data_IF_167145268749
#
_entry.id   IF_167145268749
#
_cell.length_a   1.000
_cell.length_b   1.000
_cell.length_c   1.000
_cell.angle_alpha   90.00
_cell.angle_beta   90.00
_cell.angle_gamma   90.00
#
_symmetry.space_group_name_H-M   'P 1'
#
loop_
_entity.id
_entity.type
_entity.pdbx_description
1 polymer ?
#
# COMPACT_ATOMS: atom_id res chain seq x y z
N UNK A 1 -15.71 20.89 28.32
CA UNK A 1 -15.24 20.72 26.38
C UNK A 1 -13.78 19.73 27.18
N UNK A 2 -13.81 18.01 26.77
CA UNK A 2 -13.25 17.61 27.27
C UNK A 2 -11.64 17.65 25.86
N UNK A 3 -10.40 17.85 26.70
CA UNK A 3 -9.48 17.95 25.93
C UNK A 3 -8.68 17.21 25.17
N UNK A 4 -8.38 16.88 23.86
CA UNK A 4 -7.83 15.95 23.11
C UNK A 4 -6.45 15.96 23.36
N UNK A 5 -6.43 14.26 23.57
CA UNK A 5 -4.80 14.10 24.01
C UNK A 5 -4.17 14.15 22.19
N UNK A 6 -3.23 14.31 22.05
CA UNK A 6 -2.42 14.48 20.70
C UNK A 6 -1.33 13.11 20.81
N UNK A 7 -1.86 12.17 19.83
CA UNK A 7 -1.07 11.37 20.11
C UNK A 7 -1.29 9.82 18.71
N UNK A 8 -0.45 8.91 18.56
CA UNK A 8 -0.59 8.18 17.15
C UNK A 8 -1.24 7.06 17.29
N UNK A 9 -1.87 7.01 16.68
CA UNK A 9 -2.78 5.48 16.61
C UNK A 9 -2.04 4.39 17.07
N UNK A 10 -2.38 2.87 17.63
CA UNK A 10 -2.01 2.65 17.87
C UNK A 10 -1.24 1.47 17.08
N UNK A 11 0.10 1.10 17.16
CA UNK A 11 0.69 0.66 16.05
C UNK A 11 1.69 1.18 14.90
N UNK A 12 1.29 2.63 15.29
CA UNK A 12 1.62 3.63 13.87
C UNK A 12 2.72 4.48 15.00
N UNK A 13 3.63 4.92 14.09
CA UNK A 13 4.84 6.22 14.48
C UNK A 13 4.52 7.32 13.25
N UNK A 14 5.36 8.50 13.82
CA UNK A 14 5.22 9.90 13.31
C UNK A 14 7.14 9.14 12.70
N UNK A 15 7.78 9.33 11.22
CA UNK A 15 8.76 9.64 11.18
C UNK A 15 9.08 11.42 11.08
N UNK A 16 9.90 11.75 11.60
CA UNK A 16 10.50 13.36 11.55
C UNK A 16 11.72 13.58 11.83
N UNK A 17 12.16 14.77 11.44
CA UNK A 17 13.70 15.02 11.51
C UNK A 17 14.85 14.19 11.10
N UNK A 18 15.87 14.19 11.96
CA UNK A 18 16.62 12.96 11.07
C UNK A 18 15.86 11.89 10.64
N UNK A 19 15.35 10.88 11.29
CA UNK A 19 14.60 9.77 11.13
C UNK A 19 14.09 10.05 10.05
N UNK A 20 12.73 11.04 9.51
CA UNK A 20 12.18 10.77 8.44
C UNK A 20 13.18 11.54 6.97
N UNK A 21 14.47 12.19 7.16
CA UNK A 21 15.37 11.98 6.18
C UNK A 21 16.34 10.96 6.12
N UNK A 22 16.82 10.14 6.81
CA UNK A 22 16.83 8.90 6.69
C UNK A 22 16.09 8.23 5.56
N UNK A 23 15.19 8.05 6.33
CA UNK A 23 14.02 6.85 5.68
C UNK A 23 13.40 7.37 3.42
N UNK A 24 13.70 8.57 3.72
CA UNK A 24 13.77 9.18 2.56
C UNK A 24 14.78 8.81 1.56
N UNK A 25 15.34 9.08 1.92
CA UNK A 25 17.29 8.79 1.70
C UNK A 25 16.96 7.14 1.06
N UNK A 26 16.95 6.52 1.77
CA UNK A 26 17.36 4.63 1.45
C UNK A 26 15.84 4.36 0.49
N UNK A 27 15.06 5.30 0.75
CA UNK A 27 13.29 4.65 -0.23
C UNK A 27 14.42 5.64 -1.35
N UNK A 28 15.10 6.64 -1.40
CA UNK A 28 15.83 6.91 -3.31
C UNK A 28 16.64 6.39 -3.83
N UNK A 29 17.40 5.18 -2.83
CA UNK A 29 18.67 4.92 -3.44
C UNK A 29 18.17 3.74 -3.81
N UNK A 30 16.90 3.18 -2.99
CA UNK A 30 16.35 1.90 -3.62
C UNK A 30 15.83 2.20 -4.57
N UNK A 31 15.05 3.26 -4.95
CA UNK A 31 14.10 3.64 -6.39
C UNK A 31 15.01 3.46 -7.33
N UNK A 32 16.12 4.46 -7.43
CA UNK A 32 17.33 4.68 -8.28
C UNK A 32 18.25 3.17 -8.51
N UNK A 33 18.04 2.17 -7.74
CA UNK A 33 18.65 1.05 -8.18
C UNK A 33 17.73 0.12 -8.81
N UNK A 34 16.06 -0.07 -8.40
CA UNK A 34 15.46 -0.73 -9.44
C UNK A 34 15.24 -0.10 -11.36
N UNK A 35 15.25 1.27 -11.03
CA UNK A 35 15.55 2.17 -12.19
C UNK A 35 16.59 1.38 -13.23
N UNK A 36 17.43 1.45 -12.40
CA UNK A 36 18.75 1.24 -13.29
C UNK A 36 18.58 -0.08 -14.00
N UNK A 37 17.63 -1.18 -13.32
CA UNK A 37 17.78 -2.66 -13.91
C UNK A 37 16.24 -2.82 -15.03
N UNK A 38 16.00 -1.48 -14.98
CA UNK A 38 14.49 -1.15 -16.38
C UNK A 38 13.04 -2.10 -15.33
N UNK A 39 13.41 -1.62 -13.83
CA UNK A 39 11.94 -1.51 -12.89
C UNK A 39 11.37 0.00 -12.90
N UNK A 40 9.90 0.08 -13.03
CA UNK A 40 9.34 1.20 -13.38
C UNK A 40 8.22 1.49 -12.13
N UNK A 41 8.09 2.62 -11.26
CA UNK A 41 7.52 2.55 -10.13
C UNK A 41 5.75 1.70 -10.19
N UNK A 42 5.46 1.68 -9.97
CA UNK A 42 3.75 1.22 -9.85
C UNK A 42 3.15 1.83 -8.26
N UNK A 43 2.50 2.49 -8.33
CA UNK A 43 1.46 3.23 -7.49
C UNK A 43 -0.10 2.84 -7.13
N UNK A 44 -0.27 2.03 -6.70
CA UNK A 44 -1.84 1.64 -6.05
C UNK A 44 -2.39 2.63 -4.93
N UNK A 45 -4.25 2.51 -5.20
CA UNK A 45 -4.43 3.33 -4.05
C UNK A 45 -4.46 2.58 -2.85
N UNK A 46 -4.26 3.03 -1.56
CA UNK A 46 -4.42 2.40 -0.13
C UNK A 46 -5.34 1.32 0.12
N UNK A 47 -6.39 1.70 -0.78
CA UNK A 47 -7.88 0.83 -0.20
C UNK A 47 -8.19 0.64 -1.74
N UNK A 48 -8.61 -0.79 -1.18
CA UNK A 48 -9.03 -1.43 -2.47
C UNK A 48 -10.73 -2.18 -2.19
N UNK A 49 -11.59 -2.53 -2.98
CA UNK A 49 -12.76 -3.16 -2.44
C UNK A 49 -12.60 -4.87 -1.68
N UNK A 50 -13.12 -4.63 -0.55
CA UNK A 50 -13.21 -5.72 -0.01
C UNK A 50 -12.85 -6.75 -0.27
N UNK A 51 -13.93 -7.19 -1.48
CA UNK A 51 -13.92 -8.27 -2.26
C UNK A 51 -12.89 -9.00 -2.98
N UNK A 52 -11.98 -7.91 -3.21
CA UNK A 52 -10.54 -8.31 -3.98
C UNK A 52 -9.62 -9.08 -3.14
N UNK A 53 -9.45 -8.08 -1.36
CA UNK A 53 -9.05 -8.68 -0.53
C UNK A 53 -8.98 -10.45 0.11
N UNK A 54 -10.14 -10.36 0.00
CA UNK A 54 -11.13 -11.67 0.81
C UNK A 54 -10.66 -12.82 0.01
N UNK A 55 -10.57 -13.55 1.00
CA UNK A 55 -10.26 -15.49 -0.21
C UNK A 55 -9.11 -15.17 -0.05
N UNK A 56 -8.03 -14.86 -0.26
CA UNK A 56 -6.53 -15.04 -0.53
C UNK A 56 -5.76 -14.93 1.31
N UNK A 57 -6.00 -14.84 2.08
CA UNK A 57 -5.50 -14.67 2.97
C UNK A 57 -5.22 -15.61 4.56
N UNK A 58 -6.44 -16.50 4.44
CA UNK A 58 -7.25 -17.58 5.45
C UNK A 58 -7.10 -16.64 6.52
N UNK A 59 -6.60 -17.32 7.55
CA UNK A 59 -6.58 -16.73 8.85
C UNK A 59 -6.04 -15.01 9.14
N UNK A 60 -5.30 -14.88 8.39
CA UNK A 60 -5.32 -13.58 8.32
C UNK A 60 -5.90 -12.57 7.68
N UNK A 61 -6.72 -12.95 6.81
CA UNK A 61 -8.27 -11.47 6.98
C UNK A 61 -8.63 -10.92 8.11
N UNK A 62 -8.53 -11.51 9.12
CA UNK A 62 -9.04 -11.10 10.66
C UNK A 62 -8.14 -9.55 10.78
N UNK A 63 -7.02 -9.51 9.89
CA UNK A 63 -5.91 -8.61 10.27
C UNK A 63 -6.40 -7.36 9.39
N UNK A 64 -7.25 -7.64 8.67
CA UNK A 64 -7.76 -6.39 7.08
C UNK A 64 -8.68 -5.53 7.85
N UNK A 65 -8.30 -4.19 8.04
CA UNK A 65 -8.91 -3.39 8.35
C UNK A 65 -9.88 -3.08 7.11
N UNK A 66 -11.14 -3.12 7.66
CA UNK A 66 -11.95 -3.17 6.20
C UNK A 66 -13.80 -2.13 6.99
N UNK A 67 -13.99 -1.56 5.98
CA UNK A 67 -15.23 -0.40 6.72
C UNK A 67 -15.80 0.16 5.69
N UNK A 68 -17.34 0.43 6.08
CA UNK A 68 -18.14 0.69 4.77
C UNK A 68 -17.70 2.39 4.53
N UNK A 69 -17.19 2.60 3.31
CA UNK A 69 -17.41 4.08 2.65
C UNK A 69 -18.81 4.62 2.84
N UNK A 70 -18.65 6.14 2.68
CA UNK A 70 -19.77 7.05 2.73
C UNK A 70 -20.64 6.78 1.39
N UNK A 71 -20.49 6.01 0.40
CA UNK A 71 -21.11 5.55 -0.69
C UNK A 71 -21.62 4.40 -0.55
N UNK A 72 -21.64 3.73 0.72
CA UNK A 72 -22.12 2.16 0.87
C UNK A 72 -21.26 1.00 0.57
N UNK A 73 -20.10 1.16 0.18
CA UNK A 73 -19.35 0.09 -0.98
C UNK A 73 -18.21 -0.17 0.56
N UNK A 74 -17.62 -1.41 0.68
CA UNK A 74 -17.47 -2.06 1.06
C UNK A 74 -15.79 -2.19 1.25
N UNK A 75 -15.05 -1.58 1.90
CA UNK A 75 -13.92 -0.96 1.48
C UNK A 75 -12.65 -1.50 2.58
N UNK A 76 -10.99 -2.13 2.00
CA UNK A 76 -10.33 -2.24 3.03
C UNK A 76 -9.35 -1.70 2.82
N UNK A 77 -8.22 -1.35 4.09
CA UNK A 77 -7.42 -0.61 3.36
C UNK A 77 -5.92 -2.05 3.14
N UNK A 78 -5.28 -1.98 2.39
CA UNK A 78 -4.62 -3.53 1.31
C UNK A 78 -4.04 -4.07 2.71
N UNK A 79 -3.27 -4.67 2.62
CA UNK A 79 -2.66 -5.85 3.46
C UNK A 79 -1.19 -5.98 2.80
N UNK A 80 -1.29 -6.13 1.94
CA UNK A 80 0.59 -5.74 1.25
C UNK A 80 0.02 -5.58 -0.31
N UNK A 81 1.00 -5.66 -0.90
CA UNK A 81 1.47 -5.06 -2.49
C UNK A 81 1.19 -6.03 -3.69
N UNK A 82 0.77 -7.70 -3.17
CA UNK A 82 0.23 -8.47 -4.01
C UNK A 82 -0.71 -8.59 -4.84
N UNK A 83 -2.00 -9.00 -3.87
CA UNK A 83 -3.39 -8.56 -4.56
C UNK A 83 -3.65 -7.13 -4.96
N UNK A 84 -3.15 -5.93 -4.73
CA UNK A 84 -3.69 -4.90 -5.67
C UNK A 84 -2.97 -4.82 -7.16
N UNK A 85 -1.44 -5.67 -7.35
CA UNK A 85 -1.06 -6.19 -8.05
C UNK A 85 -1.34 -7.01 -9.48
N UNK A 86 -1.76 -7.72 -8.78
CA UNK A 86 -2.90 -8.52 -9.80
C UNK A 86 -4.04 -7.68 -9.90
N UNK A 87 -4.53 -7.15 -8.95
CA UNK A 87 -5.65 -6.38 -9.99
C UNK A 87 -5.02 -5.94 -10.93
N UNK A 88 -4.01 -4.77 -10.76
CA UNK A 88 -3.64 -4.13 -11.72
C UNK A 88 -3.18 -4.84 -13.69
N UNK A 89 -2.80 -6.10 -12.97
CA UNK A 89 -2.56 -6.75 -14.31
C UNK A 89 -3.97 -7.24 -14.89
N UNK A 90 -5.17 -7.73 -14.33
CA UNK A 90 -6.01 -8.49 -14.41
C UNK A 90 -6.93 -6.48 -15.33
N UNK A 91 -6.51 -5.42 -14.99
CA UNK A 91 -7.27 -4.21 -15.50
C UNK A 91 -7.08 -3.69 -16.71
N UNK A 92 -5.45 -4.14 -17.01
CA UNK A 92 -4.44 -3.29 -17.68
C UNK A 92 -3.70 -4.66 -19.09
N UNK A 93 -4.88 -4.90 -19.39
CA UNK A 93 -4.06 -6.64 -20.33
C UNK A 93 -3.08 -6.27 -21.10
N UNK A 94 -3.27 -4.82 -21.27
CA UNK A 94 -2.19 -4.59 -22.25
C UNK A 94 -0.93 -4.00 -21.83
N UNK A 95 -0.53 -4.28 -20.73
CA UNK A 95 0.54 -4.24 -19.75
C UNK A 95 1.96 -5.16 -20.57
N UNK A 96 3.08 -4.52 -20.98
CA UNK A 96 4.03 -4.35 -21.68
C UNK A 96 4.72 -5.93 -20.64
N UNK A 97 4.80 -6.87 -21.63
CA UNK A 97 5.49 -8.23 -20.39
C UNK A 97 6.81 -8.64 -20.86
N UNK A 98 7.50 -8.85 -20.10
CA UNK A 98 7.84 -8.75 -18.90
C UNK A 98 7.27 -7.88 -18.47
N UNK A 99 6.04 -7.58 -17.15
CA UNK A 99 6.27 -6.35 -16.25
C UNK A 99 7.13 -6.47 -14.84
N UNK A 100 7.50 -5.23 -15.17
CA UNK A 100 9.46 -4.58 -14.10
C UNK A 100 8.42 -3.72 -13.55
N UNK A 101 8.29 -4.21 -12.45
CA UNK A 101 7.39 -2.74 -11.41
C UNK A 101 8.28 -2.74 -10.22
N UNK A 102 8.24 -1.72 -9.35
CA UNK A 102 8.79 -1.88 -7.84
C UNK A 102 7.86 -1.17 -7.48
N UNK A 103 7.44 -1.39 -6.00
CA UNK A 103 6.18 -0.55 -5.10
C UNK A 103 7.32 -0.31 -3.84
N UNK A 104 7.24 1.15 -3.35
CA UNK A 104 7.54 1.18 -2.13
C UNK A 104 6.42 1.98 -1.46
N UNK A 105 5.61 1.78 -0.68
CA UNK A 105 4.21 2.21 -0.24
C UNK A 105 3.92 1.26 0.76
#
# INVERSE_FOLDING_TARGET
MSKIEARTPKGFRDFLGVDAKVRQEVITTFAGVFERFGFEPLITPALEYAEVLKGKYGEEEKLIYEFEDRGGRQVALRYDQTVPLARVVANYPDITKPYKRYQIQ
#
